data_IF_935579542328
#
_entry.id   IF_935579542328
#
_cell.length_a   1.000
_cell.length_b   1.000
_cell.length_c   1.000
_cell.angle_alpha   90.00
_cell.angle_beta   90.00
_cell.angle_gamma   90.00
#
_symmetry.space_group_name_H-M   'P 1'
#
loop_
_entity.id
_entity.type
_entity.pdbx_description
1 polymer ?
#
# COMPACT_ATOMS: atom_id res chain seq x y z
N UNK A 1 -5.55 -10.75 -0.46
CA UNK A 1 -4.55 -9.74 0.51
C UNK A 1 -3.77 -10.70 0.98
N UNK A 2 -1.87 -10.32 0.83
CA UNK A 2 -1.38 -10.95 1.45
C UNK A 2 -0.87 -9.53 2.73
N UNK A 3 -0.72 -10.08 3.79
CA UNK A 3 -0.34 -9.31 4.95
C UNK A 3 0.87 -8.86 5.20
N UNK A 4 1.79 -8.58 4.28
CA UNK A 4 3.10 -8.60 4.00
C UNK A 4 3.79 -7.65 4.89
N UNK A 5 3.38 -6.06 4.79
CA UNK A 5 3.42 -5.46 4.98
C UNK A 5 2.36 -4.78 6.41
N UNK A 6 1.50 -5.00 6.67
CA UNK A 6 0.83 -5.19 7.59
C UNK A 6 0.89 -6.41 9.17
N UNK A 7 1.75 -5.86 9.98
CA UNK A 7 1.76 -6.48 10.90
C UNK A 7 1.98 -7.13 12.46
N UNK A 8 1.54 -7.41 13.02
CA UNK A 8 1.40 -7.39 14.92
C UNK A 8 2.26 -8.07 14.74
N UNK A 9 3.07 -7.24 16.05
CA UNK A 9 4.80 -7.23 16.90
C UNK A 9 3.72 -6.82 18.18
N UNK A 10 4.28 -7.84 19.02
CA UNK A 10 3.92 -7.75 20.92
C UNK A 10 2.48 -6.93 21.21
N UNK A 11 1.00 -7.28 20.03
CA UNK A 11 0.10 -7.34 20.06
C UNK A 11 0.08 -5.63 19.64
N UNK A 12 0.83 -4.78 19.42
CA UNK A 12 0.71 -3.57 18.36
C UNK A 12 0.81 -3.84 16.66
N UNK A 13 -0.07 -2.87 16.10
CA UNK A 13 -0.26 -2.85 14.51
C UNK A 13 0.64 -2.79 13.81
N UNK A 14 1.21 -2.94 13.26
CA UNK A 14 2.51 -1.85 12.24
C UNK A 14 2.06 -2.10 10.80
N UNK A 15 2.40 -1.12 10.49
CA UNK A 15 2.64 -0.71 8.81
C UNK A 15 4.20 -0.75 8.87
N UNK A 16 4.69 -1.43 7.52
CA UNK A 16 6.06 -2.02 7.19
C UNK A 16 6.81 -1.34 8.52
N UNK A 17 7.59 -0.75 9.38
CA UNK A 17 8.13 -0.41 10.42
C UNK A 17 7.42 0.75 10.68
N UNK A 18 6.28 1.19 10.82
CA UNK A 18 5.45 2.48 11.94
C UNK A 18 4.33 1.68 12.70
N UNK A 19 4.60 1.80 13.86
CA UNK A 19 3.44 1.57 14.83
C UNK A 19 2.32 2.43 14.41
N UNK A 20 1.46 1.95 14.04
CA UNK A 20 -0.15 2.58 13.70
C UNK A 20 -1.03 3.38 14.74
N UNK A 21 -0.71 2.95 16.16
CA UNK A 21 -1.36 3.81 17.00
C UNK A 21 -1.01 4.89 17.37
N UNK A 22 0.83 4.94 17.15
CA UNK A 22 1.69 6.06 17.43
C UNK A 22 1.60 7.08 16.24
N UNK A 23 1.08 6.80 15.29
CA UNK A 23 0.89 7.35 13.88
C UNK A 23 -0.76 8.29 14.10
N UNK A 24 -1.24 6.81 14.57
CA UNK A 24 -2.91 7.69 14.51
C UNK A 24 -2.86 9.11 15.70
N UNK A 25 -1.98 8.75 16.83
CA UNK A 25 -1.77 10.48 17.93
C UNK A 25 -1.26 11.27 17.11
N UNK A 26 -0.50 10.84 16.25
CA UNK A 26 0.18 11.85 15.59
C UNK A 26 -0.80 13.02 14.55
N UNK A 27 -1.28 12.02 13.93
CA UNK A 27 -2.31 12.32 12.77
C UNK A 27 -3.79 12.74 13.31
N UNK A 28 -3.83 12.19 14.11
CA UNK A 28 -5.62 12.48 14.50
C UNK A 28 -6.50 11.17 13.77
N UNK A 29 -7.31 11.24 14.15
CA UNK A 29 -8.41 10.17 13.75
C UNK A 29 -9.82 10.67 13.26
N UNK A 30 -10.53 9.87 12.28
CA UNK A 30 -10.08 9.16 11.41
C UNK A 30 -8.75 9.57 10.31
N UNK A 31 -8.20 8.68 10.01
CA UNK A 31 -7.09 8.49 8.90
C UNK A 31 -6.82 7.25 8.21
N UNK A 32 -6.63 7.49 6.81
CA UNK A 32 -6.04 6.16 5.93
C UNK A 32 -4.71 6.20 5.90
N UNK A 33 -4.32 5.09 6.20
CA UNK A 33 -2.67 4.84 5.89
C UNK A 33 -2.83 3.48 5.14
N UNK A 34 -1.48 3.90 3.78
CA UNK A 34 -1.22 3.07 2.51
C UNK A 34 0.46 2.84 2.59
N UNK A 35 0.73 1.92 2.40
CA UNK A 35 1.99 1.36 2.68
C UNK A 35 2.27 1.55 0.79
N UNK A 36 3.32 2.02 0.65
CA UNK A 36 4.22 2.23 -0.40
C UNK A 36 4.41 0.83 -0.99
N UNK A 37 5.27 0.28 0.07
CA UNK A 37 5.99 -0.85 -0.65
C UNK A 37 4.93 -1.99 -1.13
N UNK A 38 3.59 -1.98 -0.51
CA UNK A 38 2.44 -2.87 -0.97
C UNK A 38 2.15 -2.23 -2.17
N UNK A 39 1.95 -1.03 -2.50
CA UNK A 39 1.59 -0.51 -4.04
C UNK A 39 2.72 -1.21 -5.04
N UNK A 40 3.54 -0.74 -4.70
CA UNK A 40 4.99 -1.30 -5.34
C UNK A 40 5.03 -2.56 -5.97
N UNK A 41 4.70 -3.30 -4.81
CA UNK A 41 4.54 -5.08 -4.68
C UNK A 41 3.37 -5.33 -5.51
N UNK A 42 2.56 -4.94 -5.95
CA UNK A 42 1.09 -5.56 -6.56
C UNK A 42 0.91 -4.75 -7.97
N UNK A 43 1.81 -3.77 -8.25
CA UNK A 43 1.99 -2.64 -9.63
C UNK A 43 3.05 -4.05 -10.06
N UNK A 44 4.11 -4.36 -9.33
CA UNK A 44 5.19 -4.84 -9.96
C UNK A 44 4.83 -6.68 -9.96
N UNK A 45 4.24 -7.11 -9.58
CA UNK A 45 3.28 -8.67 -9.95
C UNK A 45 2.77 -8.83 -10.92
N UNK A 46 1.33 -7.62 -11.46
CA UNK A 46 0.49 -7.33 -12.14
C UNK A 46 1.65 -7.48 -13.74
N UNK A 47 2.83 -6.26 -13.48
CA UNK A 47 3.13 -5.86 -14.69
C UNK A 47 4.23 -7.41 -15.03
N UNK A 48 4.75 -7.98 -14.14
CA UNK A 48 5.33 -9.68 -14.45
C UNK A 48 4.62 -10.24 -14.89
N UNK A 49 3.75 -10.33 -14.71
CA UNK A 49 2.63 -11.83 -15.00
C UNK A 49 1.98 -11.18 -16.86
N UNK A 50 1.89 -10.65 -17.09
CA UNK A 50 1.89 -10.44 -18.58
C UNK A 50 3.50 -10.16 -19.26
N UNK A 51 4.37 -10.07 -18.71
CA UNK A 51 5.66 -10.06 -19.45
C UNK A 51 5.84 -10.21 -20.46
N UNK A 52 5.69 -11.49 -21.19
CA UNK A 52 5.58 -12.32 -22.23
C UNK A 52 4.79 -11.95 -23.87
N UNK A 53 4.08 -10.41 -23.26
CA UNK A 53 3.26 -10.18 -24.50
C UNK A 53 3.39 -8.51 -24.43
N UNK A 54 3.12 -7.86 -25.36
CA UNK A 54 3.17 -6.43 -25.52
C UNK A 54 2.15 -5.70 -24.33
N UNK A 55 2.24 -4.97 -23.39
CA UNK A 55 1.40 -4.86 -22.22
C UNK A 55 1.24 -3.78 -21.55
N UNK A 56 0.65 -2.46 -21.19
CA UNK A 56 0.67 -1.61 -20.35
C UNK A 56 -0.58 -1.94 -18.85
N UNK A 57 0.32 -1.77 -18.04
CA UNK A 57 -0.71 -1.34 -17.05
C UNK A 57 -1.31 -0.23 -16.55
N UNK A 58 -2.48 -0.10 -16.83
CA UNK A 58 -3.30 1.18 -16.87
C UNK A 58 -4.39 0.93 -15.31
N UNK A 59 -3.59 2.18 -14.04
CA UNK A 59 -4.54 2.26 -13.04
C UNK A 59 -5.79 2.62 -13.13
N UNK A 60 -6.36 2.17 -12.72
CA UNK A 60 -8.19 2.67 -12.58
C UNK A 60 -7.75 4.06 -11.62
N UNK A 61 -8.07 5.10 -11.42
CA UNK A 61 -7.90 5.78 -10.31
C UNK A 61 -9.04 6.32 -9.97
N UNK A 62 -10.24 5.82 -10.36
CA UNK A 62 -11.24 5.91 -9.51
C UNK A 62 -11.04 5.00 -8.24
N UNK A 63 -10.16 4.36 -8.07
CA UNK A 63 -10.09 3.27 -7.11
C UNK A 63 -9.18 4.41 -5.80
N UNK A 64 -8.72 4.86 -6.42
CA UNK A 64 -7.89 5.82 -5.63
C UNK A 64 -7.16 7.17 -6.61
N UNK A 65 -7.42 8.47 -6.03
CA UNK A 65 -7.16 9.41 -6.43
C UNK A 65 -6.11 10.03 -6.01
N UNK A 66 -5.42 10.15 -5.00
CA UNK A 66 -4.61 10.57 -3.85
C UNK A 66 -3.66 10.60 -4.94
N UNK A 67 -3.37 11.96 -4.66
CA UNK A 67 -2.14 12.57 -5.98
C UNK A 67 -0.26 11.85 -4.85
N UNK A 68 -0.38 11.75 -4.07
CA UNK A 68 1.00 10.50 -3.61
C UNK A 68 1.01 9.31 -4.05
N UNK A 69 -0.48 9.14 -4.55
CA UNK A 69 -0.58 7.59 -4.36
C UNK A 69 -0.23 7.43 -6.09
N UNK A 70 -0.28 8.41 -7.13
CA UNK A 70 0.04 8.31 -8.34
C UNK A 70 1.18 9.08 -8.85
N UNK A 71 1.90 9.10 -8.01
CA UNK A 71 3.18 9.60 -8.06
C UNK A 71 4.58 9.17 -8.65
#
# INVERSE_FOLDING_TARGET
MKEEYFQYRDNELFIENINLYKLAQQCGTPCYVYSRATLEKNWADINQAFSTQPHEVCYAVKANSNLTILN
#
